data_IF_978642257399
#
_entry.id   IF_978642257399
#
_cell.length_a   1.000
_cell.length_b   1.000
_cell.length_c   1.000
_cell.angle_alpha   90.00
_cell.angle_beta   90.00
_cell.angle_gamma   90.00
#
_symmetry.space_group_name_H-M   'P 1'
#
loop_
_entity.id
_entity.type
_entity.pdbx_description
1 polymer ?
#
# COMPACT_ATOMS: atom_id res chain seq x y z
N UNK A 1 1.51 -14.94 15.68
CA UNK A 1 1.61 -13.47 16.03
C UNK A 1 1.47 -12.86 15.35
N UNK A 2 1.14 -11.99 15.65
CA UNK A 2 0.70 -10.23 14.31
C UNK A 2 2.03 -9.70 14.46
N UNK A 3 2.90 -10.29 13.59
CA UNK A 3 3.87 -9.81 13.27
C UNK A 3 4.03 -8.47 12.26
N UNK A 4 4.05 -7.40 12.94
CA UNK A 4 4.47 -5.91 12.27
C UNK A 4 5.52 -6.45 11.34
N UNK A 5 5.24 -5.95 10.06
CA UNK A 5 6.95 -6.06 9.27
C UNK A 5 7.32 -4.37 9.45
N UNK A 6 8.59 -4.78 8.99
CA UNK A 6 9.95 -4.23 9.34
C UNK A 6 10.06 -3.33 7.65
N UNK A 7 10.38 -2.21 7.53
CA UNK A 7 10.50 -1.52 6.12
C UNK A 7 11.95 -1.33 6.21
N UNK A 8 12.88 -2.31 4.98
CA UNK A 8 14.04 -1.78 5.03
C UNK A 8 14.44 -1.37 3.75
N UNK A 9 15.55 -1.05 3.85
CA UNK A 9 16.79 -0.09 2.12
C UNK A 9 17.45 -1.24 1.63
N UNK A 10 17.02 -1.60 0.08
CA UNK A 10 17.85 -2.58 -0.47
C UNK A 10 18.69 -2.10 -1.29
N UNK A 11 19.99 -1.76 -1.58
CA UNK A 11 20.77 -1.42 -2.68
C UNK A 11 20.20 -1.19 -3.96
N UNK A 12 19.40 -2.35 -4.11
CA UNK A 12 18.87 -2.27 -5.79
C UNK A 12 17.64 -2.35 -5.73
N UNK A 13 16.90 -2.90 -4.70
CA UNK A 13 15.46 -2.67 -5.06
C UNK A 13 14.86 -1.33 -4.47
N UNK A 14 15.60 -0.52 -3.51
CA UNK A 14 15.07 0.36 -3.20
C UNK A 14 14.33 -0.13 -1.47
N UNK A 15 13.66 1.14 -1.07
CA UNK A 15 12.76 0.70 0.01
C UNK A 15 11.49 -1.11 -0.21
N UNK A 16 11.88 -1.47 0.98
CA UNK A 16 11.34 -2.86 0.81
C UNK A 16 10.68 -3.17 1.77
N UNK A 17 9.79 -4.30 2.08
CA UNK A 17 9.07 -4.48 3.75
C UNK A 17 9.37 -6.27 3.95
N UNK A 18 10.23 -6.37 4.82
CA UNK A 18 10.54 -7.52 5.43
C UNK A 18 9.90 -8.58 5.78
N UNK A 19 9.90 -9.59 4.93
CA UNK A 19 8.61 -11.09 5.25
C UNK A 19 7.21 -10.63 4.77
N UNK A 20 7.57 -9.31 3.82
CA UNK A 20 5.84 -9.17 3.29
C UNK A 20 5.39 -10.67 2.44
N UNK A 21 4.47 -11.06 2.14
CA UNK A 21 4.39 -12.24 1.33
C UNK A 21 4.21 -11.56 -0.57
N UNK A 22 4.86 -12.09 -1.36
CA UNK A 22 5.14 -12.47 -2.38
C UNK A 22 4.48 -13.24 -2.98
N UNK A 23 3.42 -13.13 -4.65
CA UNK A 23 2.59 -14.59 -4.84
C UNK A 23 3.12 -14.35 -6.64
N UNK A 24 3.44 -14.84 -7.23
CA UNK A 24 3.49 -15.10 -8.67
C UNK A 24 1.87 -15.07 -9.33
N UNK A 25 1.55 -14.27 -10.45
CA UNK A 25 0.32 -14.47 -10.98
C UNK A 25 0.93 -14.46 -12.61
N UNK A 26 0.17 -15.54 -13.05
CA UNK A 26 -0.02 -15.70 -14.62
C UNK A 26 -0.63 -14.95 -15.53
N UNK A 27 -2.05 -14.66 -15.13
CA UNK A 27 -2.57 -13.53 -15.65
C UNK A 27 -3.41 -12.50 -14.82
N UNK A 28 -3.97 -12.05 -15.58
CA UNK A 28 -4.66 -10.77 -14.65
C UNK A 28 -5.82 -11.26 -13.71
N UNK A 29 -6.22 -12.28 -14.55
CA UNK A 29 -7.54 -12.86 -13.66
C UNK A 29 -6.92 -13.64 -12.34
N UNK A 30 -5.66 -13.90 -12.10
CA UNK A 30 -5.08 -14.41 -10.70
C UNK A 30 -4.68 -13.58 -10.03
N UNK A 31 -4.32 -12.63 -10.64
CA UNK A 31 -3.82 -11.05 -9.81
C UNK A 31 -5.33 -10.59 -9.44
N UNK A 32 -6.57 -10.50 -9.96
CA UNK A 32 -7.39 -10.28 -9.02
C UNK A 32 -8.23 -11.17 -8.22
N UNK A 33 -7.53 -12.48 -8.23
CA UNK A 33 -8.20 -13.17 -7.48
C UNK A 33 -7.36 -13.22 -6.11
N UNK A 34 -6.06 -12.74 -6.02
CA UNK A 34 -5.17 -12.57 -5.19
C UNK A 34 -5.85 -10.98 -4.11
N UNK A 35 -5.99 -9.99 -5.17
CA UNK A 35 -6.47 -9.25 -4.69
C UNK A 35 -7.95 -9.48 -3.72
N UNK A 36 -8.55 -10.20 -4.59
CA UNK A 36 -9.92 -10.32 -3.05
C UNK A 36 -9.58 -11.35 -2.16
N UNK A 37 -8.46 -11.94 -2.50
CA UNK A 37 -8.45 -12.68 -1.40
C UNK A 37 -7.74 -11.69 0.08
N UNK A 38 -6.69 -10.83 -0.64
CA UNK A 38 -6.39 -9.80 0.26
C UNK A 38 -7.12 -9.21 1.02
N UNK A 39 -8.33 -8.55 0.54
CA UNK A 39 -9.37 -8.10 1.01
C UNK A 39 -10.40 -8.18 1.90
N UNK A 40 -10.63 -9.86 1.76
CA UNK A 40 -11.14 -10.92 2.26
C UNK A 40 -10.15 -10.56 4.29
N UNK A 41 -8.46 -10.92 4.07
CA UNK A 41 -8.34 -10.68 5.26
C UNK A 41 -7.87 -9.45 5.89
N UNK A 42 -8.09 -8.70 5.21
CA UNK A 42 -8.15 -7.41 5.56
C UNK A 42 -8.96 -7.16 6.45
N UNK A 43 -8.94 -7.15 7.71
CA UNK A 43 -9.85 -6.24 8.86
C UNK A 43 -11.15 -5.70 8.46
N UNK A 44 -11.93 -5.78 8.34
CA UNK A 44 -12.90 -4.74 8.57
C UNK A 44 -14.04 -4.47 9.38
N UNK A 45 -13.45 -4.20 10.23
CA UNK A 45 -14.26 -3.97 11.42
C UNK A 45 -15.40 -2.68 11.18
N UNK A 46 -16.77 -3.54 11.13
CA UNK A 46 -17.67 -2.38 10.97
C UNK A 46 -17.83 -1.77 12.12
N UNK A 47 -18.12 -0.23 11.73
CA UNK A 47 -18.72 0.61 12.22
C UNK A 47 -20.03 2.04 11.87
N UNK A 48 -20.68 2.18 12.56
CA UNK A 48 -22.06 2.90 12.46
C UNK A 48 -21.88 4.11 11.26
N UNK A 49 -20.78 4.30 10.99
CA UNK A 49 -20.83 5.54 10.01
C UNK A 49 -19.76 5.32 8.57
N UNK A 50 -19.19 3.92 8.42
CA UNK A 50 -19.03 3.60 7.32
C UNK A 50 -18.85 2.57 6.97
N UNK A 51 -18.80 1.61 5.95
CA UNK A 51 -18.86 0.05 5.38
C UNK A 51 -17.42 -0.01 4.72
N UNK A 52 -17.04 -0.92 5.46
CA UNK A 52 -16.01 -1.82 4.90
C UNK A 52 -14.62 -1.17 4.50
N UNK A 53 -13.78 -0.04 4.50
CA UNK A 53 -12.69 0.88 4.21
C UNK A 53 -11.88 1.21 5.01
N UNK A 54 -12.50 2.26 5.79
CA UNK A 54 -12.40 3.28 6.25
C UNK A 54 -11.37 3.54 7.61
N UNK A 55 -10.75 2.42 7.94
CA UNK A 55 -10.29 2.30 8.55
C UNK A 55 -8.65 1.56 8.59
N UNK A 56 -8.11 1.59 8.11
CA UNK A 56 -6.78 1.20 7.66
C UNK A 56 -6.19 1.54 6.04
N UNK A 57 -4.69 1.58 5.69
CA UNK A 57 -4.45 2.03 4.59
C UNK A 57 -4.50 0.46 3.50
N UNK A 58 -4.52 0.31 2.31
CA UNK A 58 -4.10 -0.88 2.05
C UNK A 58 -2.76 -0.52 0.81
N UNK A 59 -2.22 -1.29 0.18
CA UNK A 59 -1.21 -1.12 -0.90
C UNK A 59 -1.13 -2.26 -1.53
N UNK A 60 -1.52 -2.30 -2.85
CA UNK A 60 -1.31 -3.67 -3.64
C UNK A 60 -0.14 -3.30 -4.68
N UNK A 61 1.02 -4.00 -4.63
CA UNK A 61 2.09 -4.03 -5.26
C UNK A 61 1.86 -4.77 -6.69
N UNK A 62 2.00 -4.23 -7.82
CA UNK A 62 1.92 -5.42 -8.75
C UNK A 62 3.61 -5.34 -10.05
N UNK A 63 4.27 -6.32 -9.82
CA UNK A 63 5.66 -5.94 -10.32
C UNK A 63 5.63 -7.04 -11.91
N UNK A 64 5.49 -6.26 -12.99
CA UNK A 64 5.84 -7.44 -14.12
C UNK A 64 7.11 -6.92 -14.77
N UNK A 65 8.04 -8.23 -15.13
CA UNK A 65 9.24 -8.53 -15.20
C UNK A 65 9.34 -8.78 -16.79
N UNK A 66 9.72 -8.43 -17.49
CA UNK A 66 9.54 -8.80 -19.28
C UNK A 66 11.13 -8.95 -19.58
N UNK A 67 11.50 -10.06 -19.99
CA UNK A 67 12.69 -10.31 -20.44
C UNK A 67 12.91 -10.11 -21.61
N UNK A 68 13.73 -9.04 -22.29
CA UNK A 68 13.84 -8.56 -23.72
C UNK A 68 14.46 -10.16 -24.52
N UNK A 69 13.98 -10.32 -25.64
CA UNK A 69 14.48 -11.31 -26.76
C UNK A 69 15.38 -10.87 -27.61
N UNK A 70 16.55 -10.70 -26.96
CA UNK A 70 17.78 -10.34 -27.90
C UNK A 70 18.92 -11.59 -27.91
N UNK A 71 19.41 -11.40 -29.28
CA UNK A 71 20.85 -12.39 -29.54
C UNK A 71 21.79 -11.68 -28.77
N UNK A 72 22.27 -10.97 -27.37
CA UNK A 72 23.41 -10.11 -27.31
C UNK A 72 23.68 -11.37 -25.95
N UNK A 73 25.11 -11.13 -25.53
CA UNK A 73 25.35 -11.94 -24.01
C UNK A 73 24.79 -11.48 -22.75
N UNK A 74 24.08 -10.56 -22.83
CA UNK A 74 23.81 -9.92 -21.81
C UNK A 74 21.61 -9.66 -21.80
N UNK A 75 21.13 -10.52 -21.42
CA UNK A 75 19.74 -10.20 -20.84
C UNK A 75 19.46 -9.16 -20.26
N UNK A 76 18.70 -8.05 -20.94
CA UNK A 76 18.01 -7.15 -20.42
C UNK A 76 16.84 -7.53 -19.84
N UNK A 77 16.02 -6.83 -19.09
CA UNK A 77 15.05 -6.68 -18.59
C UNK A 77 14.10 -5.68 -18.19
N UNK A 78 13.36 -5.58 -18.91
CA UNK A 78 12.10 -4.35 -18.25
C UNK A 78 11.36 -4.86 -17.18
N UNK A 79 11.38 -3.89 -16.26
CA UNK A 79 10.90 -4.03 -14.70
C UNK A 79 9.81 -2.57 -14.75
N UNK A 80 8.46 -3.16 -14.94
CA UNK A 80 7.21 -2.09 -14.40
C UNK A 80 6.96 -2.56 -13.39
N UNK A 81 6.28 -1.67 -12.13
CA UNK A 81 5.68 -1.70 -11.17
C UNK A 81 4.72 -0.80 -10.77
N UNK A 82 3.13 -0.93 -10.23
CA UNK A 82 2.14 -0.19 -10.17
C UNK A 82 1.79 -0.77 -9.21
N UNK A 83 1.86 0.62 -8.62
CA UNK A 83 1.07 0.77 -6.77
C UNK A 83 0.26 1.00 -6.74
N UNK A 84 -0.85 0.30 -6.68
CA UNK A 84 -2.58 0.66 -6.23
C UNK A 84 -2.16 1.33 -4.56
N UNK A 85 -3.11 2.15 -4.04
CA UNK A 85 -3.40 2.32 -2.85
C UNK A 85 -4.38 2.98 -2.43
N UNK A 86 -4.86 2.22 -1.31
CA UNK A 86 -6.21 2.72 -0.79
C UNK A 86 -6.21 3.27 0.37
N UNK A 87 -6.54 4.41 0.40
CA UNK A 87 -6.43 5.67 1.41
C UNK A 87 -7.53 4.99 2.25
N UNK A 88 -7.80 4.90 3.60
CA UNK A 88 -8.29 5.13 4.97
C UNK A 88 -9.13 6.55 4.86
N UNK A 89 -9.99 6.95 5.71
CA UNK A 89 -10.76 8.22 5.47
C UNK A 89 -10.09 9.22 6.20
N UNK A 90 -10.13 10.61 5.63
CA UNK A 90 -9.27 11.81 6.58
C UNK A 90 -10.34 12.40 7.42
N UNK A 91 -11.55 11.76 8.07
CA UNK A 91 -12.22 12.39 9.05
C UNK A 91 -11.37 13.32 10.43
N UNK A 92 -12.14 14.27 10.57
CA UNK A 92 -11.64 15.07 12.24
C UNK A 92 -11.71 14.67 13.28
N UNK A 93 -11.19 14.18 13.62
CA UNK A 93 -11.27 13.97 15.27
C UNK A 93 -12.16 14.69 16.10
N UNK A 94 -12.30 15.93 15.86
CA UNK A 94 -13.11 16.75 16.23
C UNK A 94 -14.74 16.87 15.90
N UNK A 95 -14.93 16.12 14.65
CA UNK A 95 -16.33 15.31 14.23
C UNK A 95 -16.78 14.27 14.59
N UNK A 96 -16.16 13.39 15.28
CA UNK A 96 -15.81 12.20 15.73
C UNK A 96 -16.06 12.41 17.61
N UNK A 97 -17.14 10.85 17.54
CA UNK A 97 -16.94 10.61 19.07
C UNK A 97 -16.23 9.53 19.51
N UNK A 98 -15.17 9.67 18.70
CA UNK A 98 -13.89 8.45 18.87
C UNK A 98 -13.78 8.70 20.12
N UNK A 99 -13.14 7.79 21.29
CA UNK A 99 -13.00 7.58 22.92
C UNK A 99 -11.69 6.32 22.34
N UNK A 100 -11.12 6.30 23.77
CA UNK A 100 -10.39 5.29 23.61
C UNK A 100 -9.29 5.22 22.13
N UNK A 101 -9.27 3.19 21.63
CA UNK A 101 -8.43 3.13 20.77
C UNK A 101 -8.55 3.46 19.30
N UNK A 102 -10.60 4.16 19.49
CA UNK A 102 -10.78 4.61 17.82
C UNK A 102 -9.70 5.70 17.79
N UNK A 103 -9.48 6.44 18.90
CA UNK A 103 -9.06 7.95 18.91
C UNK A 103 -8.03 7.57 18.47
N UNK A 104 -7.12 7.01 18.88
CA UNK A 104 -5.79 6.45 18.97
C UNK A 104 -5.67 5.97 17.32
N UNK A 105 -6.47 5.36 16.81
CA UNK A 105 -6.78 4.91 15.12
C UNK A 105 -6.57 5.84 14.46
N UNK A 106 -7.88 6.95 14.59
CA UNK A 106 -8.06 8.02 13.98
C UNK A 106 -7.29 9.00 13.94
N UNK A 107 -6.08 9.23 15.39
CA UNK A 107 -5.10 10.08 14.96
C UNK A 107 -4.07 9.10 14.12
N UNK A 108 -3.54 7.99 14.07
CA UNK A 108 -2.62 7.12 13.24
C UNK A 108 -2.94 7.27 11.99
N UNK A 109 -4.09 7.23 11.37
CA UNK A 109 -4.69 7.76 10.09
C UNK A 109 -4.23 8.90 9.78
N UNK A 110 -4.47 9.78 10.49
CA UNK A 110 -4.15 11.43 9.68
C UNK A 110 -3.20 11.52 9.89
N UNK A 111 -2.24 10.75 10.36
CA UNK A 111 -0.63 11.25 10.47
C UNK A 111 0.32 11.03 9.56
N UNK A 112 -0.29 9.82 8.60
CA UNK A 112 -0.03 9.05 7.60
C UNK A 112 -0.43 9.86 6.63
N UNK A 113 -1.57 10.06 6.49
CA UNK A 113 -1.98 11.15 5.26
C UNK A 113 -1.51 12.41 5.27
N UNK A 114 -1.03 13.14 6.37
CA UNK A 114 -0.47 14.21 6.65
C UNK A 114 1.05 14.28 6.09
N UNK A 115 1.43 13.15 6.69
CA UNK A 115 2.93 12.84 5.65
C UNK A 115 2.72 12.28 4.49
N UNK A 116 2.03 11.86 3.40
CA UNK A 116 1.78 11.93 2.39
C UNK A 116 1.66 13.48 1.60
N UNK A 117 0.90 14.06 2.33
CA UNK A 117 0.11 15.55 1.67
C UNK A 117 1.51 16.36 1.80
N UNK A 118 2.35 16.14 3.06
CA UNK A 118 2.89 17.02 3.18
C UNK A 118 4.52 16.59 2.04
N UNK A 119 4.82 15.60 1.24
CA UNK A 119 5.42 14.66 0.61
C UNK A 119 5.35 15.22 -0.62
N UNK A 120 3.65 14.81 -1.41
CA UNK A 120 3.15 15.81 -2.32
C UNK A 120 3.56 17.15 -2.69
N UNK A 121 3.35 17.78 -1.51
CA UNK A 121 3.63 19.27 -1.89
C UNK A 121 5.16 19.74 -2.05
N UNK A 122 6.24 18.70 -1.21
CA UNK A 122 7.59 19.20 -1.75
C UNK A 122 7.65 18.59 -2.99
N UNK A 123 6.92 17.67 -3.44
CA UNK A 123 7.33 17.11 -5.05
C UNK A 123 7.06 18.33 -5.69
N UNK A 124 5.62 18.66 -5.89
CA UNK A 124 4.98 19.58 -6.62
C UNK A 124 5.88 20.85 -6.53
N UNK A 125 6.25 21.58 -5.62
CA UNK A 125 6.77 22.95 -5.17
C UNK A 125 8.25 22.67 -6.17
N UNK A 126 9.13 21.49 -6.00
CA UNK A 126 10.41 21.08 -7.03
C UNK A 126 10.03 21.28 -7.83
N UNK A 127 9.12 21.07 -8.90
CA UNK A 127 8.91 20.75 -10.22
C UNK A 127 8.54 22.03 -10.53
N UNK A 128 8.22 23.63 -9.96
CA UNK A 128 8.17 24.73 -10.08
C UNK A 128 9.59 25.25 -10.57
#
# INVERSE_FOLDING_TARGET
SSEYLDVREDPVKGITVAGISEFSADSAAEVMDLLLAGNRNRTQEPTDANQTSSRSHAVLQVTVQEKEKGQGVQAKFHVGKLSMIDLAGSERASQTNNRGIRMIEGANINRSLLALGNVINALADRSK
#
